data_IF_384047286971
#
_entry.id   IF_384047286971
#
_cell.length_a   1.000
_cell.length_b   1.000
_cell.length_c   1.000
_cell.angle_alpha   90.00
_cell.angle_beta   90.00
_cell.angle_gamma   90.00
#
_symmetry.space_group_name_H-M   'P 1'
#
loop_
_entity.id
_entity.type
_entity.pdbx_description
1 polymer ?
#
# COMPACT_ATOMS: atom_id res chain seq x y z
N UNK A 1 -0.72 24.31 -8.66
CA UNK A 1 -0.68 22.85 -7.59
C UNK A 1 -0.11 21.52 -8.89
N UNK A 2 0.60 20.86 -8.73
CA UNK A 2 0.95 19.54 -9.75
C UNK A 2 0.26 18.96 -9.59
N UNK A 3 0.29 18.15 -10.91
CA UNK A 3 -0.68 17.03 -11.10
C UNK A 3 -0.43 15.71 -9.84
N UNK A 4 0.75 15.64 -9.82
CA UNK A 4 0.98 14.56 -8.66
C UNK A 4 0.96 15.21 -7.14
N UNK A 5 0.52 16.30 -7.27
CA UNK A 5 0.20 16.36 -5.82
C UNK A 5 -1.28 16.31 -5.46
N UNK A 6 -1.92 16.68 -6.51
CA UNK A 6 -3.64 16.11 -6.60
C UNK A 6 -3.58 14.38 -6.31
N UNK A 7 -3.27 14.06 -6.81
CA UNK A 7 -2.89 12.26 -6.53
C UNK A 7 -2.51 11.72 -5.69
N UNK A 8 -1.51 12.23 -5.14
CA UNK A 8 -0.52 11.89 -3.50
C UNK A 8 -1.78 12.03 -2.21
N UNK A 9 -2.59 13.67 -2.54
CA UNK A 9 -3.53 13.86 -1.90
C UNK A 9 -4.98 12.98 -1.75
N UNK A 10 -5.37 12.84 -2.44
CA UNK A 10 -6.28 11.97 -3.22
C UNK A 10 -6.16 9.81 -2.55
N UNK A 11 -4.42 9.93 -3.20
CA UNK A 11 -4.39 8.76 -2.33
C UNK A 11 -3.91 8.22 -0.93
N UNK A 12 -3.66 9.41 -0.07
CA UNK A 12 -3.88 10.27 1.16
C UNK A 12 -4.86 9.93 1.89
N UNK A 13 -6.27 10.34 0.90
CA UNK A 13 -7.49 9.67 1.49
C UNK A 13 -8.19 8.83 1.36
N UNK A 14 -7.95 7.92 0.40
CA UNK A 14 -8.46 6.89 0.47
C UNK A 14 -7.55 6.01 1.06
N UNK A 15 -6.38 6.22 1.73
CA UNK A 15 -5.75 5.02 2.30
C UNK A 15 -5.61 5.50 3.79
N UNK A 16 -6.33 6.62 4.18
CA UNK A 16 -7.00 7.00 5.27
C UNK A 16 -8.31 6.71 5.48
N UNK A 17 -8.99 6.22 4.46
CA UNK A 17 -10.35 6.06 4.77
C UNK A 17 -10.61 4.42 4.61
N UNK A 18 -9.86 3.61 3.85
CA UNK A 18 -9.06 2.30 3.95
C UNK A 18 -9.18 1.88 5.41
N UNK A 19 -8.02 2.28 6.19
CA UNK A 19 -7.58 1.98 7.42
C UNK A 19 -8.81 2.50 8.46
N UNK A 20 -9.54 3.31 8.79
CA UNK A 20 -10.55 3.74 9.72
C UNK A 20 -11.61 2.58 9.25
N UNK A 21 -11.75 1.97 8.10
CA UNK A 21 -12.61 1.10 7.76
C UNK A 21 -12.30 -0.07 8.19
N UNK A 22 -11.10 -0.51 8.69
CA UNK A 22 -10.24 -1.70 8.96
C UNK A 22 -10.16 -2.49 7.59
N UNK A 23 -9.89 -1.63 6.62
CA UNK A 23 -9.37 -2.72 5.24
C UNK A 23 -8.03 -2.36 4.81
N UNK A 24 -7.48 -1.97 5.42
CA UNK A 24 -5.77 -1.60 5.41
C UNK A 24 -5.03 -2.44 6.67
N UNK A 25 -3.75 -3.10 6.17
CA UNK A 25 -2.77 -3.35 6.65
C UNK A 25 -1.72 -2.47 6.64
N UNK A 26 -0.78 -1.95 7.88
CA UNK A 26 -0.11 -0.93 7.76
C UNK A 26 1.30 -1.85 8.12
N UNK A 27 2.27 -0.98 7.51
CA UNK A 27 3.71 -1.90 7.93
C UNK A 27 3.71 -3.12 7.68
N UNK A 28 5.16 -3.87 7.79
CA UNK A 28 5.62 -4.75 6.86
C UNK A 28 5.14 -5.96 7.60
N UNK A 29 4.64 -6.71 8.82
CA UNK A 29 4.43 -7.52 9.58
C UNK A 29 2.71 -7.68 9.18
N UNK A 30 2.34 -6.91 9.73
CA UNK A 30 0.66 -6.57 9.06
C UNK A 30 0.60 -6.61 7.33
N UNK A 31 1.40 -6.34 7.24
CA UNK A 31 0.96 -6.94 5.25
C UNK A 31 1.23 -7.96 5.13
N UNK A 32 2.09 -8.55 5.30
CA UNK A 32 2.53 -9.83 5.03
C UNK A 32 1.77 -11.15 5.56
N UNK A 33 0.97 -10.74 6.88
CA UNK A 33 -0.04 -11.25 6.96
C UNK A 33 -1.27 -11.18 6.02
N UNK A 34 -1.65 -10.46 5.82
CA UNK A 34 -2.91 -10.51 4.61
C UNK A 34 -2.28 -11.27 3.50
N UNK A 35 -0.78 -11.72 3.07
CA UNK A 35 -0.60 -12.83 2.09
C UNK A 35 -0.92 -13.84 2.81
N UNK A 36 -0.04 -14.35 3.66
CA UNK A 36 -0.79 -15.53 4.59
C UNK A 36 -1.93 -15.91 4.38
N UNK A 37 -2.87 -14.57 4.98
CA UNK A 37 -4.17 -15.34 4.89
C UNK A 37 -4.76 -15.34 3.91
N UNK A 38 -4.43 -14.57 2.36
CA UNK A 38 -5.10 -14.07 1.34
C UNK A 38 -5.82 -13.39 1.14
N UNK A 39 -5.77 -12.78 2.08
CA UNK A 39 -7.07 -11.37 1.81
C UNK A 39 -6.36 -10.15 1.61
N UNK A 40 -5.13 -10.08 0.68
CA UNK A 40 -4.54 -8.55 0.38
C UNK A 40 -5.23 -9.01 -1.28
N UNK A 41 -5.78 -7.97 -1.74
CA UNK A 41 -6.24 -7.16 -2.99
C UNK A 41 -4.90 -6.28 -3.87
N UNK A 42 -4.57 -5.89 -2.89
CA UNK A 42 -3.45 -4.91 -3.39
C UNK A 42 -2.66 -4.80 -2.50
N UNK A 43 -0.80 -4.36 -2.79
CA UNK A 43 0.27 -4.21 -1.45
C UNK A 43 1.30 -2.97 -2.20
N UNK A 44 1.49 -2.35 -1.67
CA UNK A 44 2.20 -1.44 -2.01
C UNK A 44 3.29 -0.74 -0.94
N UNK A 45 4.23 -0.31 -1.65
CA UNK A 45 5.42 0.77 -0.86
C UNK A 45 5.77 2.00 -1.26
N UNK A 46 6.17 2.54 0.19
CA UNK A 46 6.61 3.58 -0.35
C UNK A 46 7.58 3.86 -1.02
N UNK A 47 7.72 5.28 -1.80
CA UNK A 47 8.47 5.74 -2.82
C UNK A 47 10.32 5.67 -2.45
N UNK A 48 10.30 5.78 -0.71
CA UNK A 48 11.45 5.92 0.11
C UNK A 48 11.77 4.66 0.79
N UNK A 49 11.10 3.42 0.53
CA UNK A 49 10.62 2.31 1.60
C UNK A 49 12.61 1.79 1.02
N UNK A 50 13.44 1.45 2.24
CA UNK A 50 14.20 0.62 1.81
C UNK A 50 14.77 -0.84 0.95
N UNK A 51 15.85 -1.12 0.29
CA UNK A 51 16.21 -2.29 -0.65
C UNK A 51 15.89 -3.21 0.40
N UNK A 52 16.26 -3.21 1.46
CA UNK A 52 15.74 -4.92 1.85
C UNK A 52 14.35 -4.39 2.25
N UNK A 53 13.20 -3.68 2.56
CA UNK A 53 12.89 -4.01 2.81
C UNK A 53 11.49 -4.13 1.40
N UNK A 54 11.78 -3.67 0.48
CA UNK A 54 11.11 -4.17 -1.09
C UNK A 54 11.66 -5.59 -1.15
N UNK A 55 13.13 -5.78 -1.30
CA UNK A 55 13.11 -7.01 -1.26
C UNK A 55 12.23 -8.46 -0.62
N UNK A 56 12.63 -7.90 0.88
CA UNK A 56 11.56 -9.14 2.09
C UNK A 56 10.19 -8.74 1.59
N UNK A 57 9.60 -7.74 1.24
CA UNK A 57 7.88 -7.83 0.69
C UNK A 57 8.27 -8.85 -0.19
N UNK A 58 8.86 -8.59 -1.80
CA UNK A 58 8.80 -9.49 -2.64
C UNK A 58 8.93 -10.62 -2.10
N UNK A 59 10.17 -10.94 -1.67
CA UNK A 59 9.72 -11.94 -1.57
C UNK A 59 8.96 -13.01 -0.31
N UNK A 60 8.88 -12.52 0.43
CA UNK A 60 7.07 -12.84 0.70
C UNK A 60 6.22 -12.90 -0.21
N UNK A 61 5.85 -12.26 -1.39
CA UNK A 61 4.39 -12.29 -2.28
C UNK A 61 5.12 -13.81 -2.68
N UNK A 62 6.43 -14.04 -3.42
CA UNK A 62 6.80 -14.82 -4.52
C UNK A 62 6.41 -16.48 -2.94
N UNK A 63 7.02 -16.32 -1.76
CA UNK A 63 6.93 -17.37 -0.65
C UNK A 63 5.41 -17.91 -0.24
N UNK A 64 4.48 -16.47 -0.70
CA UNK A 64 2.85 -17.38 -0.33
C UNK A 64 2.22 -17.80 -1.67
N UNK A 65 3.22 -17.45 -2.96
CA UNK A 65 2.10 -17.85 -3.80
C UNK A 65 1.07 -16.36 -4.51
N UNK A 66 1.51 -15.69 -3.98
CA UNK A 66 0.64 -14.60 -4.43
C UNK A 66 0.65 -14.06 -5.78
N UNK A 67 0.30 -13.23 -6.56
CA UNK A 67 -0.51 -12.79 -8.25
C UNK A 67 -0.26 -11.79 -8.06
N UNK A 68 -0.63 -10.81 -6.75
CA UNK A 68 -0.09 -9.63 -6.80
C UNK A 68 1.66 -8.64 -6.97
N UNK A 69 1.56 -7.95 -7.61
CA UNK A 69 2.67 -6.95 -8.06
C UNK A 69 2.39 -6.32 -7.00
N UNK A 70 4.17 -6.03 -6.36
CA UNK A 70 4.26 -4.99 -5.41
C UNK A 70 4.11 -3.23 -6.26
N UNK A 71 3.38 -2.60 -5.53
CA UNK A 71 3.42 -1.04 -6.55
C UNK A 71 3.85 -0.55 -5.24
N UNK A 72 4.52 0.72 -6.10
CA UNK A 72 5.18 1.86 -6.14
C UNK A 72 3.96 3.01 -5.69
N UNK A 73 4.32 3.29 -4.49
CA UNK A 73 3.31 4.75 -3.97
C UNK A 73 4.38 5.86 -4.43
N UNK A 74 3.82 7.33 -4.79
CA UNK A 74 4.39 8.47 -5.10
C UNK A 74 4.16 9.37 -3.34
N UNK A 75 4.07 8.59 -2.07
CA UNK A 75 4.18 8.99 -0.94
C UNK A 75 5.38 8.04 -0.55
N UNK A 76 5.88 9.10 0.55
CA UNK A 76 7.45 9.15 1.07
C UNK A 76 7.12 7.80 2.67
N UNK A 77 7.38 7.11 3.29
CA UNK A 77 7.02 6.63 4.46
C UNK A 77 6.65 7.57 5.50
N UNK A 78 7.21 8.63 5.42
CA UNK A 78 6.46 9.69 6.45
C UNK A 78 4.98 10.25 5.63
N UNK A 79 5.11 10.70 4.97
CA UNK A 79 3.52 10.91 4.09
C UNK A 79 2.54 9.74 4.56
N UNK A 80 2.61 8.64 4.21
CA UNK A 80 1.94 7.43 4.48
C UNK A 80 1.47 7.40 5.38
N UNK A 81 2.98 7.13 6.74
CA UNK A 81 2.40 7.46 7.71
C UNK A 81 1.59 8.41 8.33
N UNK A 82 1.73 9.80 8.18
CA UNK A 82 0.96 10.65 8.43
C UNK A 82 -0.70 10.55 7.45
N UNK A 83 -1.04 10.10 6.79
CA UNK A 83 -2.03 9.41 5.80
C UNK A 83 -2.92 8.89 6.69
N UNK A 84 -2.56 7.67 7.53
CA UNK A 84 -2.67 6.78 8.64
C UNK A 84 -3.29 7.27 9.61
N UNK A 85 -2.53 8.43 9.78
CA UNK A 85 -2.43 9.09 11.15
C UNK A 85 -1.76 8.61 12.49
N UNK A 86 -0.81 7.58 11.93
CA UNK A 86 0.72 7.02 12.78
C UNK A 86 1.62 8.14 12.94
N UNK A 87 2.41 8.00 14.35
CA UNK A 87 3.61 8.95 14.18
C UNK A 87 4.42 8.54 13.50
N UNK A 88 4.74 6.98 13.39
CA UNK A 88 5.80 6.19 12.50
C UNK A 88 5.57 6.24 11.24
N UNK A 89 6.45 5.91 10.73
CA UNK A 89 6.62 5.83 8.83
C UNK A 89 6.48 4.78 8.51
N UNK A 90 6.00 4.44 7.72
CA UNK A 90 5.38 3.57 7.06
C UNK A 90 5.64 2.75 5.93
N UNK A 91 6.44 2.01 5.73
CA UNK A 91 7.07 1.46 4.12
C UNK A 91 6.23 0.49 3.20
N UNK A 92 5.08 -0.22 4.03
CA UNK A 92 4.42 -0.84 3.30
C UNK A 92 3.13 -0.85 3.51
N UNK A 93 2.26 -0.95 2.64
CA UNK A 93 0.84 -1.56 3.14
C UNK A 93 -0.03 -2.54 2.11
N UNK A 94 -0.86 -2.90 2.73
CA UNK A 94 -1.94 -3.80 2.00
C UNK A 94 -3.47 -3.69 2.15
N UNK A 95 -3.91 -3.21 1.27
CA UNK A 95 -5.23 -2.77 1.03
C UNK A 95 -6.68 -4.85 1.10
N UNK A 96 -7.43 -4.83 1.98
CA UNK A 96 -8.12 -6.38 2.17
C UNK A 96 -9.45 -5.74 1.33
N UNK A 97 -9.76 -4.89 0.68
CA UNK A 97 -11.06 -4.43 0.21
C UNK A 97 -10.59 -4.09 -1.80
N UNK A 98 -11.58 -4.63 -2.20
CA UNK A 98 -11.16 -4.65 -3.76
C UNK A 98 -11.27 -3.60 -4.09
N UNK A 99 -12.99 -2.87 -3.81
CA UNK A 99 -13.33 -0.83 -4.04
C UNK A 99 -11.55 -0.45 -3.66
N UNK A 100 -11.33 -0.66 -2.52
CA UNK A 100 -10.38 0.15 -2.25
C UNK A 100 -8.81 0.22 -3.15
N UNK A 101 -8.89 -1.16 -3.13
CA UNK A 101 -7.62 -1.68 -4.22
C UNK A 101 -8.21 -1.21 -5.60
N UNK A 102 -8.98 -1.34 -6.29
CA UNK A 102 -9.34 -0.38 -7.60
C UNK A 102 -9.06 0.67 -8.02
N UNK A 103 -10.00 1.77 -6.57
CA UNK A 103 -9.76 2.74 -6.65
C UNK A 103 -8.60 3.60 -6.51
N UNK A 104 -7.65 2.92 -5.57
CA UNK A 104 -6.02 3.62 -6.07
C UNK A 104 -5.42 3.03 -6.69
N UNK A 105 -5.30 2.00 -7.47
CA UNK A 105 -5.35 1.51 -8.81
C UNK A 105 -5.06 2.16 -9.84
N UNK A 106 -6.43 3.16 -9.92
CA UNK A 106 -7.07 4.20 -11.13
C UNK A 106 -6.13 5.28 -10.86
N UNK A 107 -6.07 5.75 -9.19
CA UNK A 107 -4.81 7.11 -9.34
C UNK A 107 -4.11 6.58 -9.73
N UNK A 108 -3.22 5.71 -9.46
CA UNK A 108 -1.83 5.17 -10.01
C UNK A 108 -1.41 4.61 -11.76
N UNK A 109 -2.46 4.77 -12.11
CA UNK A 109 -2.76 4.50 -13.64
C UNK A 109 -2.44 3.07 -13.78
N UNK A 110 -2.41 2.28 -13.06
CA UNK A 110 -1.93 0.96 -13.28
C UNK A 110 -3.06 -0.22 -13.97
N UNK A 111 -2.58 -1.07 -14.85
CA UNK A 111 -3.78 -1.85 -15.40
C UNK A 111 -4.38 -2.51 -14.57
N UNK A 112 -5.69 -2.68 -15.03
CA UNK A 112 -7.21 -3.58 -14.42
C UNK A 112 -6.73 -4.92 -14.94
N UNK A 113 -7.04 -5.53 -13.64
CA UNK A 113 -7.34 -7.01 -13.74
C UNK A 113 -8.77 -7.56 -14.19
#
# INVERSE_FOLDING_TARGET
MSEQNLVCGRLSGLFGMAKRAGRLAAGFDASVGTLVTRKAYAIFRAADASDKTVKEISFALQRHGSTLSLGELPLTKRQLGDALGTPKPVGVVALTDKGFATAVGKLLDLPAD
#
